data_IF_795618993895
#
_entry.id   IF_795618993895
#
_cell.length_a   1.000
_cell.length_b   1.000
_cell.length_c   1.000
_cell.angle_alpha   90.00
_cell.angle_beta   90.00
_cell.angle_gamma   90.00
#
_symmetry.space_group_name_H-M   'P 1'
#
loop_
_entity.id
_entity.type
_entity.pdbx_description
1 polymer ?
#
# COMPACT_ATOMS: atom_id res chain seq x y z
N UNK A 1 1.29 30.75 11.78
CA UNK A 1 1.48 30.45 10.91
C UNK A 1 1.91 29.44 10.05
N UNK A 2 1.26 28.37 10.38
CA UNK A 2 1.38 26.87 9.56
C UNK A 2 1.18 26.71 8.71
N UNK A 3 1.44 26.45 7.65
CA UNK A 3 0.91 25.61 6.65
C UNK A 3 0.72 24.15 6.53
N UNK A 4 -0.39 23.86 6.82
CA UNK A 4 -0.50 22.13 6.58
C UNK A 4 -1.10 22.37 5.10
N UNK A 5 0.11 21.00 4.93
CA UNK A 5 0.29 21.27 3.41
C UNK A 5 -0.79 20.03 3.46
N UNK A 6 -1.34 19.84 2.12
CA UNK A 6 -2.60 19.45 1.42
C UNK A 6 -2.13 18.80 0.50
N UNK A 7 -1.96 17.61 0.77
CA UNK A 7 -1.14 16.64 -0.70
C UNK A 7 -2.61 16.37 -1.48
N UNK A 8 -2.56 16.98 -2.26
CA UNK A 8 -3.84 16.40 -3.20
C UNK A 8 -3.35 16.00 -4.52
N UNK A 9 -4.03 14.21 -4.24
CA UNK A 9 -3.68 13.45 -5.08
C UNK A 9 -4.71 13.34 -6.31
N UNK A 10 -4.39 13.79 -7.54
CA UNK A 10 -4.95 13.96 -8.78
C UNK A 10 -5.46 12.63 -9.24
N UNK A 11 -6.32 12.05 -9.14
CA UNK A 11 -6.73 11.03 -9.72
C UNK A 11 -7.36 11.68 -11.15
N UNK A 12 -6.66 11.65 -12.03
CA UNK A 12 -6.63 11.74 -13.49
C UNK A 12 -7.92 10.99 -14.07
N UNK A 13 -9.10 11.12 -14.12
CA UNK A 13 -10.17 10.92 -15.22
C UNK A 13 -10.56 12.06 -15.47
N UNK A 14 -10.75 11.75 -17.10
CA UNK A 14 -11.82 12.64 -18.16
C UNK A 14 -13.37 12.66 -17.69
N UNK A 15 -13.75 13.40 -16.74
CA UNK A 15 -14.92 13.42 -16.82
C UNK A 15 -15.41 14.47 -15.24
N UNK A 16 -15.87 15.58 -15.34
CA UNK A 16 -16.70 15.81 -14.29
C UNK A 16 -15.26 17.40 -13.75
N UNK A 17 -15.75 18.30 -14.39
CA UNK A 17 -15.29 19.53 -13.93
C UNK A 17 -15.73 20.18 -12.63
N UNK A 18 -16.40 19.34 -12.10
CA UNK A 18 -16.77 19.61 -10.61
C UNK A 18 -16.75 19.34 -9.67
N UNK A 19 -15.69 17.96 -9.39
CA UNK A 19 -15.78 16.96 -8.17
C UNK A 19 -14.92 18.03 -7.55
N UNK A 20 -15.51 17.96 -6.40
CA UNK A 20 -14.64 19.28 -5.19
C UNK A 20 -14.48 18.19 -3.86
N UNK A 21 -13.29 17.85 -3.61
CA UNK A 21 -12.70 17.26 -2.16
C UNK A 21 -12.54 18.62 -0.79
N UNK A 22 -13.34 17.93 -0.28
CA UNK A 22 -13.03 18.70 1.04
C UNK A 22 -12.43 17.53 2.42
N UNK A 23 -11.60 18.28 2.83
CA UNK A 23 -11.02 17.98 4.15
C UNK A 23 -10.62 18.45 5.65
N UNK A 24 -11.42 17.92 6.68
CA UNK A 24 -12.05 18.26 7.69
C UNK A 24 -11.32 17.70 8.95
N UNK A 25 -10.43 18.57 9.69
CA UNK A 25 -9.87 18.13 10.76
C UNK A 25 -10.79 18.07 11.82
N UNK A 26 -11.25 16.68 12.49
CA UNK A 26 -11.99 17.04 13.93
C UNK A 26 -10.96 16.70 15.47
N UNK A 27 -12.00 16.43 15.72
CA UNK A 27 -11.39 16.20 17.45
C UNK A 27 -10.77 15.31 17.72
N UNK A 28 -10.00 14.33 18.62
CA UNK A 28 -9.76 12.87 18.72
C UNK A 28 -11.05 12.40 19.38
N UNK A 29 -12.13 12.87 19.72
CA UNK A 29 -12.66 12.56 20.25
C UNK A 29 -14.23 11.93 19.23
N UNK A 30 -13.92 12.18 18.23
CA UNK A 30 -14.86 12.11 17.27
C UNK A 30 -14.67 11.17 16.13
N UNK A 31 -15.18 10.28 15.95
CA UNK A 31 -15.07 8.79 15.34
C UNK A 31 -14.62 9.65 13.68
N UNK A 32 -13.52 9.04 12.84
CA UNK A 32 -13.31 9.58 11.58
C UNK A 32 -14.23 8.95 10.43
N UNK A 33 -14.92 9.21 9.64
CA UNK A 33 -15.99 9.21 9.00
C UNK A 33 -15.39 9.67 6.99
N UNK A 34 -15.71 9.04 6.44
CA UNK A 34 -15.42 9.41 4.83
C UNK A 34 -17.02 9.49 4.07
N UNK A 35 -17.34 10.92 3.85
CA UNK A 35 -18.96 11.33 3.72
C UNK A 35 -18.99 11.24 2.02
N UNK A 36 -19.60 10.67 1.14
CA UNK A 36 -19.32 10.89 -0.09
C UNK A 36 -20.70 11.48 -0.50
N UNK A 37 -21.01 12.54 -1.05
CA UNK A 37 -21.67 12.95 -1.84
C UNK A 37 -21.83 12.91 -3.34
N UNK A 38 -22.52 12.20 -4.00
CA UNK A 38 -23.12 11.90 -5.33
C UNK A 38 -24.34 11.88 -6.03
N UNK A 39 -24.52 11.94 -7.34
CA UNK A 39 -25.72 11.84 -7.58
C UNK A 39 -25.73 10.68 -8.27
N UNK A 40 -25.26 9.36 -7.98
CA UNK A 40 -25.42 7.91 -8.39
C UNK A 40 -24.26 7.66 -7.41
N UNK A 41 -25.15 6.27 -6.80
CA UNK A 41 -24.26 5.51 -5.59
C UNK A 41 -23.34 4.53 -5.94
N UNK A 42 -23.75 4.20 -7.52
CA UNK A 42 -23.34 3.22 -8.17
C UNK A 42 -22.20 3.47 -9.51
N UNK A 43 -21.67 4.79 -9.10
CA UNK A 43 -20.57 5.04 -10.15
C UNK A 43 -19.32 4.21 -9.63
N UNK A 44 -18.44 3.78 -10.39
CA UNK A 44 -17.64 2.84 -10.19
C UNK A 44 -16.92 3.52 -9.30
N UNK A 45 -15.97 4.67 -9.13
CA UNK A 45 -15.34 6.10 -8.29
C UNK A 45 -16.11 5.91 -6.55
N UNK A 46 -17.42 5.57 -6.39
CA UNK A 46 -17.46 5.49 -5.18
C UNK A 46 -17.60 4.09 -4.45
N UNK A 47 -17.68 2.94 -5.45
CA UNK A 47 -17.36 1.57 -4.99
C UNK A 47 -15.94 1.79 -5.05
N UNK A 48 -15.13 2.16 -5.67
CA UNK A 48 -13.89 2.26 -5.33
C UNK A 48 -13.27 3.11 -4.02
N UNK A 49 -13.81 4.38 -3.63
CA UNK A 49 -13.45 4.76 -2.48
C UNK A 49 -14.32 4.11 -1.36
N UNK A 50 -15.55 3.75 -1.33
CA UNK A 50 -15.77 2.11 -0.33
C UNK A 50 -14.62 1.29 -0.70
N UNK A 51 -14.85 0.37 -1.20
CA UNK A 51 -13.38 -0.24 -0.86
C UNK A 51 -12.08 0.27 -0.10
N UNK A 52 -11.67 0.74 -0.66
CA UNK A 52 -10.33 2.05 0.19
C UNK A 52 -11.14 2.28 1.56
N UNK A 53 -11.75 2.76 1.99
CA UNK A 53 -12.74 2.79 3.23
C UNK A 53 -12.58 2.00 3.84
N UNK A 54 -13.28 0.55 3.33
CA UNK A 54 -13.24 -0.90 3.78
C UNK A 54 -11.66 -1.59 3.87
N UNK A 55 -10.62 -0.45 3.87
CA UNK A 55 -9.20 -1.68 3.18
C UNK A 55 -9.01 -2.72 2.35
N UNK A 56 -10.19 -2.77 1.73
CA UNK A 56 -10.05 -3.85 0.74
C UNK A 56 -9.81 -2.98 -0.21
N UNK A 57 -8.69 -2.59 -1.18
CA UNK A 57 -8.01 -2.37 -2.21
C UNK A 57 -7.24 -3.79 -2.61
N UNK A 58 -7.62 -4.15 -3.73
CA UNK A 58 -6.94 -5.19 -4.72
C UNK A 58 -6.13 -4.82 -5.39
N UNK A 59 -5.24 -5.85 -6.23
CA UNK A 59 -4.75 -5.99 -7.11
C UNK A 59 -4.50 -7.10 -7.99
N UNK A 60 -4.50 -7.17 -8.92
CA UNK A 60 -4.35 -8.63 -9.81
C UNK A 60 -3.14 -8.97 -10.20
N UNK A 61 -2.69 -10.28 -9.43
CA UNK A 61 -1.58 -11.17 -9.92
C UNK A 61 -2.12 -12.91 -10.90
N UNK A 62 -1.09 -13.33 -11.10
CA UNK A 62 -1.53 -14.44 -12.07
C UNK A 62 -0.82 -15.75 -12.00
N UNK A 63 -1.31 -16.91 -11.45
CA UNK A 63 -0.90 -18.31 -11.02
C UNK A 63 -1.46 -18.89 -11.86
N UNK A 64 -0.70 -20.35 -12.46
CA UNK A 64 -1.22 -21.61 -12.99
C UNK A 64 -1.92 -21.10 -13.97
N UNK A 65 -1.68 -19.82 -14.98
CA UNK A 65 -2.38 -19.41 -16.26
C UNK A 65 -3.82 -18.61 -15.31
N UNK A 66 -4.18 -18.53 -14.31
CA UNK A 66 -5.44 -18.39 -13.93
C UNK A 66 -5.32 -16.63 -13.39
N UNK A 67 -5.88 -15.88 -13.58
CA UNK A 67 -6.29 -14.04 -12.93
C UNK A 67 -6.49 -14.32 -11.62
N UNK A 68 -6.32 -13.67 -10.70
CA UNK A 68 -6.20 -14.07 -9.48
C UNK A 68 -6.68 -12.84 -8.97
N UNK A 69 -7.78 -12.50 -8.08
CA UNK A 69 -7.27 -11.01 -7.35
C UNK A 69 -7.00 -11.32 -5.87
N UNK A 70 -5.98 -10.20 -5.25
CA UNK A 70 -5.19 -10.42 -4.14
C UNK A 70 -5.67 -9.20 -3.57
N UNK A 71 -6.42 -9.63 -2.25
CA UNK A 71 -6.19 -8.34 -1.67
C UNK A 71 -4.96 -7.64 -0.82
N UNK A 72 -4.40 -6.19 -0.55
CA UNK A 72 -3.10 -6.04 -0.31
C UNK A 72 -2.70 -6.03 1.18
N UNK A 73 -3.44 -6.79 1.72
CA UNK A 73 -3.46 -6.92 3.47
C UNK A 73 -2.69 -8.87 3.38
N UNK A 74 -2.87 -9.14 1.96
CA UNK A 74 -2.72 -10.43 1.89
C UNK A 74 -1.30 -10.70 1.44
N UNK A 75 -0.40 -9.73 1.03
CA UNK A 75 0.67 -9.51 0.44
C UNK A 75 1.28 -9.07 1.37
N UNK A 76 2.64 -10.21 1.46
CA UNK A 76 3.98 -10.16 2.36
C UNK A 76 4.54 -9.17 1.47
N UNK A 77 5.19 -9.19 0.41
CA UNK A 77 5.88 -8.31 -0.51
C UNK A 77 5.71 -8.63 -1.85
N UNK A 78 6.03 -7.60 -2.78
CA UNK A 78 6.17 -7.67 -4.13
C UNK A 78 7.59 -7.38 -4.67
N UNK A 79 8.31 -8.46 -5.34
CA UNK A 79 9.21 -8.13 -5.70
C UNK A 79 9.24 -7.73 -6.96
N UNK A 80 10.49 -7.21 -7.29
CA UNK A 80 11.06 -7.26 -9.12
C UNK A 80 12.43 -8.32 -9.30
N UNK A 81 12.72 -9.24 -9.98
CA UNK A 81 13.23 -9.81 -10.14
C UNK A 81 13.84 -10.03 -11.65
N UNK A 82 15.50 -9.82 -12.15
CA UNK A 82 14.95 -9.94 -13.50
C UNK A 82 14.15 -9.37 -14.41
N UNK A 83 13.42 -8.43 -14.14
CA UNK A 83 12.61 -7.40 -15.05
C UNK A 83 11.02 -8.32 -15.11
N UNK A 84 10.93 -9.11 -14.12
CA UNK A 84 9.60 -10.02 -14.01
C UNK A 84 9.25 -9.86 -12.66
N UNK A 85 8.43 -9.27 -12.38
CA UNK A 85 7.29 -9.08 -10.66
C UNK A 85 6.30 -9.91 -10.44
N UNK A 86 6.55 -10.06 -8.95
CA UNK A 86 5.78 -10.56 -8.10
C UNK A 86 5.14 -10.55 -7.01
N UNK A 87 3.88 -10.88 -6.79
CA UNK A 87 3.56 -11.46 -5.48
C UNK A 87 3.71 -12.41 -4.23
N UNK A 88 4.23 -11.89 -3.50
CA UNK A 88 4.34 -12.93 -2.47
C UNK A 88 3.32 -13.22 -1.05
N UNK A 89 2.38 -13.88 -1.39
CA UNK A 89 1.44 -14.23 -0.11
C UNK A 89 1.84 -15.24 0.32
N UNK A 90 1.44 -15.50 1.63
CA UNK A 90 1.70 -16.58 2.86
C UNK A 90 1.98 -18.39 2.43
N UNK A 91 1.24 -18.69 1.29
CA UNK A 91 2.00 -19.90 0.82
C UNK A 91 1.78 -20.10 -1.19
N UNK A 92 1.61 -18.85 -1.66
CA UNK A 92 1.39 -18.78 -3.17
C UNK A 92 1.62 -17.58 -3.72
N UNK A 93 2.63 -17.41 -4.83
CA UNK A 93 3.33 -16.55 -5.60
C UNK A 93 2.99 -16.15 -6.68
N UNK A 94 2.22 -14.99 -7.15
CA UNK A 94 1.97 -14.63 -8.19
C UNK A 94 2.58 -13.65 -9.32
N UNK A 95 2.31 -14.03 -10.65
CA UNK A 95 3.18 -13.06 -11.46
C UNK A 95 2.02 -11.64 -11.41
N UNK A 96 2.97 -10.78 -11.87
CA UNK A 96 2.37 -9.14 -12.06
C UNK A 96 3.13 -8.75 -13.13
N UNK A 97 2.16 -7.98 -14.23
CA UNK A 97 2.78 -7.01 -14.98
C UNK A 97 2.83 -5.36 -14.79
N UNK A 98 2.29 -5.61 -13.46
CA UNK A 98 2.42 -4.33 -12.78
C UNK A 98 4.41 -3.92 -12.70
N UNK A 99 4.74 -3.08 -12.89
CA UNK A 99 6.31 -2.15 -12.50
C UNK A 99 6.14 -2.09 -11.03
N UNK A 100 7.28 -1.75 -10.13
CA UNK A 100 7.43 -1.21 -9.28
C UNK A 100 7.03 0.05 -8.25
N UNK A 101 7.20 0.85 -9.36
CA UNK A 101 6.79 2.71 -8.97
C UNK A 101 5.12 3.04 -9.17
N UNK A 102 4.34 1.90 -10.37
CA UNK A 102 3.04 1.48 -10.49
C UNK A 102 2.24 0.84 -9.31
N UNK A 103 3.05 -0.27 -8.63
CA UNK A 103 2.45 -0.62 -7.02
C UNK A 103 2.75 0.14 -6.08
N UNK A 104 3.85 0.28 -5.98
CA UNK A 104 4.51 1.46 -4.72
C UNK A 104 3.48 2.63 -4.69
N UNK A 105 2.55 3.63 -5.78
CA UNK A 105 2.01 4.47 -5.40
C UNK A 105 0.09 3.99 -5.03
N UNK A 106 -0.25 2.95 -5.29
CA UNK A 106 -0.99 1.84 -4.85
C UNK A 106 -0.65 1.85 -3.12
N UNK A 107 -0.18 1.78 -2.43
CA UNK A 107 0.12 1.70 -1.35
C UNK A 107 0.66 2.45 -0.32
N UNK A 108 0.29 4.01 -1.05
CA UNK A 108 0.52 5.04 -0.34
C UNK A 108 -0.74 4.89 0.64
N UNK A 109 -0.75 5.70 2.54
CA UNK A 109 -1.89 4.93 3.21
C UNK A 109 -1.76 3.50 3.70
N UNK A 110 -1.10 2.56 3.29
CA UNK A 110 -1.16 1.56 3.75
C UNK A 110 0.04 0.83 4.70
N UNK A 111 0.01 -0.67 4.90
CA UNK A 111 1.33 -0.92 5.74
C UNK A 111 2.32 -1.49 4.19
N UNK A 112 2.17 -1.26 3.26
CA UNK A 112 3.09 -1.37 2.26
C UNK A 112 4.07 -0.40 2.34
N UNK A 113 5.40 -0.99 1.91
CA UNK A 113 6.44 0.35 2.22
C UNK A 113 7.42 0.08 1.22
N UNK A 114 8.72 0.68 0.44
CA UNK A 114 9.67 0.46 0.02
C UNK A 114 10.76 0.06 0.85
N UNK A 115 11.13 -1.38 0.94
CA UNK A 115 12.45 -1.64 1.78
C UNK A 115 13.24 -2.04 0.87
N UNK A 116 13.94 -1.82 -0.63
CA UNK A 116 14.92 -2.00 -1.28
C UNK A 116 14.55 -1.37 -2.56
N UNK A 117 15.72 -1.70 -3.23
CA UNK A 117 15.26 -1.00 -4.79
C UNK A 117 14.46 -1.64 -5.95
N UNK A 118 14.05 -2.78 -5.48
CA UNK A 118 13.24 -3.85 -5.75
C UNK A 118 12.48 -4.24 -5.34
N UNK A 119 11.98 -3.89 -3.82
CA UNK A 119 10.91 -4.69 -2.89
C UNK A 119 9.97 -4.05 -2.29
N UNK A 120 8.79 -4.04 -2.13
CA UNK A 120 7.74 -3.65 -1.44
C UNK A 120 7.87 -4.07 -0.36
N UNK A 121 7.73 -4.20 1.13
CA UNK A 121 7.38 -5.24 2.20
C UNK A 121 6.12 -4.82 2.93
N UNK A 122 5.28 -5.47 3.12
CA UNK A 122 4.34 -5.62 4.23
C UNK A 122 4.88 -5.00 5.19
N UNK A 123 4.22 -4.09 6.22
CA UNK A 123 5.01 -4.11 7.89
C UNK A 123 3.70 -4.72 8.67
N UNK A 124 2.80 -4.72 8.33
CA UNK A 124 1.63 -5.28 9.21
C UNK A 124 1.86 -6.70 9.09
N UNK A 125 3.23 -7.50 8.06
CA UNK A 125 3.41 -9.18 8.80
C UNK A 125 4.71 -9.43 8.96
N UNK A 126 5.35 -8.17 9.66
CA UNK A 126 6.80 -8.68 10.47
C UNK A 126 6.35 -8.72 11.63
N UNK A 127 6.68 -9.66 12.17
CA UNK A 127 7.11 -10.25 13.31
C UNK A 127 7.92 -9.47 14.39
N UNK A 128 9.05 -9.59 13.76
CA UNK A 128 9.84 -8.92 14.72
C UNK A 128 11.02 -8.37 13.63
N UNK A 129 12.39 -7.06 14.24
CA UNK A 129 12.84 -6.21 13.31
C UNK A 129 14.61 -6.61 14.27
N UNK A 130 15.54 -7.13 13.72
CA UNK A 130 16.64 -6.85 13.80
C UNK A 130 17.43 -5.93 13.20
N UNK A 131 18.48 -4.79 14.06
CA UNK A 131 19.56 -4.32 13.49
C UNK A 131 21.03 -5.42 12.48
N UNK A 132 20.73 -4.91 11.53
CA UNK A 132 21.63 -5.58 10.78
C UNK A 132 23.26 -4.81 10.48
N UNK A 133 24.07 -5.68 9.77
CA UNK A 133 25.33 -4.81 9.61
C UNK A 133 25.05 -3.50 8.62
N UNK A 134 25.77 -2.66 8.64
CA UNK A 134 25.80 -1.61 7.81
C UNK A 134 24.83 -0.18 7.99
N UNK A 135 23.59 -0.64 9.43
CA UNK A 135 22.84 0.27 9.13
C UNK A 135 21.36 -0.56 8.93
N UNK A 136 21.54 -1.30 8.22
CA UNK A 136 20.64 -2.13 7.46
C UNK A 136 19.56 -2.86 8.66
N UNK A 137 18.63 -3.54 8.31
CA UNK A 137 17.28 -4.12 9.53
C UNK A 137 17.37 -5.19 8.53
N UNK A 138 16.91 -6.57 9.19
CA UNK A 138 16.73 -8.19 9.25
C UNK A 138 15.26 -7.86 9.80
N UNK A 139 13.91 -7.82 8.66
CA UNK A 139 13.15 -8.35 8.98
C UNK A 139 12.80 -9.52 9.02
N UNK A 140 11.69 -10.41 9.97
CA UNK A 140 11.81 -11.76 10.18
C UNK A 140 9.88 -11.54 9.85
N UNK A 141 9.13 -12.31 9.24
CA UNK A 141 7.83 -11.93 8.91
C UNK A 141 7.25 -13.08 9.24
N UNK A 142 5.77 -13.41 9.55
CA UNK A 142 5.11 -14.26 10.31
C UNK A 142 5.19 -15.30 9.90
N UNK A 143 5.12 -15.49 8.46
CA UNK A 143 5.53 -16.57 7.58
C UNK A 143 6.66 -17.48 7.96
N UNK A 144 7.98 -16.78 8.79
CA UNK A 144 9.27 -17.80 8.52
C UNK A 144 10.23 -16.94 7.76
N UNK A 145 9.67 -16.23 6.34
CA UNK A 145 10.84 -15.49 5.87
C UNK A 145 11.32 -14.79 6.02
N UNK A 146 12.51 -14.27 5.77
CA UNK A 146 13.60 -12.93 6.34
C UNK A 146 14.24 -11.80 5.01
N UNK A 147 13.46 -10.41 5.63
CA UNK A 147 13.82 -9.54 4.38
C UNK A 147 14.76 -8.64 4.99
N UNK A 148 15.83 -8.46 4.49
CA UNK A 148 16.86 -7.62 4.21
C UNK A 148 16.06 -6.08 3.95
N UNK A 149 16.47 -4.93 4.97
CA UNK A 149 15.29 -3.33 4.74
C UNK A 149 16.93 -2.79 4.55
N UNK A 150 16.96 -1.94 3.46
CA UNK A 150 18.44 -1.63 3.12
C UNK A 150 17.50 0.28 3.75
N UNK A 151 19.14 0.72 4.24
CA UNK A 151 19.08 1.89 5.36
C UNK A 151 18.45 3.17 5.03
N UNK A 152 17.87 3.50 3.74
CA UNK A 152 17.64 4.42 3.58
C UNK A 152 16.37 4.26 3.70
N UNK A 153 15.50 3.25 4.04
CA UNK A 153 14.14 2.79 3.91
C UNK A 153 14.01 2.47 5.92
N UNK A 154 14.89 2.15 6.70
CA UNK A 154 14.54 1.83 7.90
C UNK A 154 13.94 3.21 8.95
N UNK A 155 14.17 4.30 8.03
CA UNK A 155 13.06 5.40 8.82
C UNK A 155 11.64 5.55 8.75
N UNK A 156 10.96 4.82 7.82
CA UNK A 156 10.21 4.61 7.35
C UNK A 156 9.48 3.35 7.58
N UNK A 157 10.37 2.61 7.89
CA UNK A 157 10.22 1.29 8.74
C UNK A 157 9.44 1.97 10.03
N UNK A 158 10.45 2.72 10.73
CA UNK A 158 10.12 3.09 12.21
C UNK A 158 9.12 3.65 12.54
N UNK A 159 8.63 4.46 11.66
CA UNK A 159 7.77 5.09 11.66
C UNK A 159 6.28 4.38 11.34
N UNK A 160 6.35 3.42 10.46
CA UNK A 160 5.12 2.70 9.98
C UNK A 160 4.69 1.33 11.84
N UNK A 161 5.85 1.42 12.54
CA UNK A 161 5.56 0.70 13.83
C UNK A 161 5.85 1.24 14.84
N UNK A 162 5.71 2.47 14.51
CA UNK A 162 5.06 3.44 15.92
C UNK A 162 6.13 4.06 16.55
N UNK A 163 7.14 3.81 16.05
CA UNK A 163 8.90 4.28 16.51
C UNK A 163 9.87 5.30 16.35
#
# INVERSE_FOLDING_TARGET
MEQSGVLCYILYRERSEDMKVTVEQISPERAEEVLLRCHDPKEPWVEEIQSIAAGQITVNGMADGKLCRLKLADIYYFEVVDGSAFFYCQKEVFSSKQKLYEFEALCVGTMLFRCSKSMILNAGKIDYVLPSLSGRFEAALDNGEKVIISRQYVSTLKRLLGR
#
